data_IF_230896247975
#
_entry.id   IF_230896247975
#
_cell.length_a   1.000
_cell.length_b   1.000
_cell.length_c   1.000
_cell.angle_alpha   90.00
_cell.angle_beta   90.00
_cell.angle_gamma   90.00
#
_symmetry.space_group_name_H-M   'P 1'
#
loop_
_entity.id
_entity.type
_entity.pdbx_description
1 polymer ?
#
# COMPACT_ATOMS: atom_id res chain seq x y z
N UNK A 1 5.12 -42.84 21.58
CA UNK A 1 6.52 -43.57 20.31
C UNK A 1 7.33 -42.04 20.05
N UNK A 2 8.66 -42.11 20.56
CA UNK A 2 9.86 -41.64 20.53
C UNK A 2 9.41 -39.74 20.36
N UNK A 3 10.58 -39.55 21.61
CA UNK A 3 11.06 -38.08 22.09
C UNK A 3 12.44 -38.26 20.99
N UNK A 4 12.77 -37.51 19.70
CA UNK A 4 14.25 -37.34 19.88
C UNK A 4 14.89 -35.73 20.75
N UNK A 5 15.78 -36.68 21.64
CA UNK A 5 16.68 -35.54 22.09
C UNK A 5 17.76 -35.25 21.66
N UNK A 6 18.73 -34.20 20.64
CA UNK A 6 19.99 -34.21 20.68
C UNK A 6 20.54 -32.76 21.88
N UNK A 7 22.05 -33.62 22.50
CA UNK A 7 22.41 -33.35 23.59
C UNK A 7 23.67 -32.07 23.40
N UNK A 8 24.34 -31.75 24.06
CA UNK A 8 24.91 -30.24 24.39
C UNK A 8 26.35 -29.98 23.73
N UNK A 9 26.34 -28.97 24.34
CA UNK A 9 27.99 -28.64 24.37
C UNK A 9 28.12 -27.17 25.18
N UNK A 10 29.05 -26.95 25.97
CA UNK A 10 30.30 -26.40 26.98
C UNK A 10 29.92 -24.61 27.14
N UNK A 11 29.97 -24.95 28.86
CA UNK A 11 29.84 -23.94 29.65
C UNK A 11 31.79 -23.53 29.24
N UNK A 12 32.08 -22.71 30.02
CA UNK A 12 33.52 -22.58 30.74
C UNK A 12 32.50 -21.58 32.06
N UNK A 13 32.51 -21.71 33.17
CA UNK A 13 33.75 -21.33 34.56
C UNK A 13 34.06 -20.05 34.68
N UNK A 14 33.68 -19.29 35.74
CA UNK A 14 34.05 -17.82 36.59
C UNK A 14 35.81 -18.03 36.92
N UNK A 15 36.24 -16.63 37.47
CA UNK A 15 37.64 -16.60 37.35
C UNK A 15 38.20 -17.04 39.05
N UNK A 16 39.25 -16.52 39.24
CA UNK A 16 40.02 -15.32 39.62
C UNK A 16 41.67 -15.20 40.13
N UNK A 17 42.12 -14.43 39.76
CA UNK A 17 43.49 -13.61 40.25
C UNK A 17 44.90 -13.58 40.25
N UNK A 18 45.44 -12.65 39.89
CA UNK A 18 46.84 -12.51 39.65
C UNK A 18 47.56 -11.17 39.80
N UNK A 19 47.67 -10.48 40.24
CA UNK A 19 48.35 -9.32 40.59
C UNK A 19 50.03 -9.39 40.52
N UNK A 20 50.44 -8.25 39.65
CA UNK A 20 52.12 -8.18 39.51
C UNK A 20 52.71 -7.95 38.49
N UNK A 21 53.19 -6.47 38.37
CA UNK A 21 54.01 -5.39 37.95
C UNK A 21 54.76 -5.63 36.81
N UNK A 22 54.46 -4.64 36.06
CA UNK A 22 55.68 -3.97 35.20
C UNK A 22 55.68 -3.02 33.85
N UNK A 23 55.52 -1.41 34.38
CA UNK A 23 55.49 -0.64 33.15
C UNK A 23 57.01 -0.86 33.17
N UNK A 24 57.74 -0.05 31.93
CA UNK A 24 56.93 1.20 31.38
C UNK A 24 57.24 0.75 29.60
N UNK A 25 56.50 2.42 29.41
CA UNK A 25 57.55 2.96 27.69
C UNK A 25 56.67 2.79 26.49
N UNK A 26 55.61 3.01 26.07
CA UNK A 26 55.39 3.51 24.58
C UNK A 26 54.34 4.83 24.59
N UNK A 27 54.88 4.92 23.55
CA UNK A 27 54.31 6.55 23.31
C UNK A 27 52.59 6.48 23.18
N UNK A 28 52.30 7.67 23.49
CA UNK A 28 50.71 8.54 24.23
C UNK A 28 50.69 8.80 22.54
N UNK A 29 50.55 8.23 21.23
CA UNK A 29 49.80 8.39 20.04
C UNK A 29 48.46 8.73 20.23
N UNK A 30 48.01 10.27 20.46
CA UNK A 30 46.72 10.65 20.76
C UNK A 30 46.08 10.28 19.26
N UNK A 31 45.38 9.06 19.14
CA UNK A 31 44.83 9.05 18.06
C UNK A 31 43.32 10.45 17.72
N UNK A 32 43.65 11.51 16.91
CA UNK A 32 42.17 12.18 16.96
C UNK A 32 40.90 11.48 17.01
N UNK A 33 40.42 11.30 17.39
CA UNK A 33 39.15 10.69 17.04
C UNK A 33 37.73 11.51 16.20
N UNK A 34 38.06 10.86 15.29
CA UNK A 34 37.07 10.48 14.23
C UNK A 34 35.65 10.60 14.44
N UNK A 35 34.80 11.68 14.88
CA UNK A 35 33.83 12.25 14.72
C UNK A 35 32.84 11.19 13.82
N UNK A 36 32.63 9.92 13.62
CA UNK A 36 31.56 9.29 13.06
C UNK A 36 30.32 9.87 13.75
N UNK A 37 29.67 11.08 13.06
CA UNK A 37 28.56 11.77 12.70
C UNK A 37 27.76 11.01 11.80
N UNK A 38 27.04 9.65 12.29
CA UNK A 38 26.11 9.38 11.91
C UNK A 38 24.58 10.35 11.87
N UNK A 39 25.16 10.81 10.49
CA UNK A 39 24.26 11.99 9.94
C UNK A 39 22.54 11.03 9.78
N UNK A 40 22.01 11.05 10.91
CA UNK A 40 20.35 10.35 10.63
C UNK A 40 19.73 11.40 10.31
N UNK A 41 19.65 11.21 8.89
CA UNK A 41 18.75 12.26 8.08
C UNK A 41 17.27 11.91 8.61
N UNK A 42 16.55 13.10 8.76
CA UNK A 42 15.76 13.46 9.30
C UNK A 42 14.30 12.38 8.70
N UNK A 43 13.04 12.11 8.92
CA UNK A 43 12.14 11.47 8.57
C UNK A 43 11.13 12.74 7.30
N UNK A 44 11.07 13.38 7.81
CA UNK A 44 10.97 14.79 6.65
C UNK A 44 11.82 15.06 5.62
N UNK A 45 13.45 14.84 5.53
CA UNK A 45 14.11 14.90 4.72
C UNK A 45 14.35 13.90 3.62
N UNK A 46 14.12 12.80 4.20
CA UNK A 46 14.11 11.38 4.12
C UNK A 46 12.89 11.62 2.31
N UNK A 47 11.76 11.97 2.75
CA UNK A 47 10.00 11.62 2.40
C UNK A 47 10.64 13.09 1.38
N UNK A 48 11.17 14.06 1.33
CA UNK A 48 11.37 15.19 0.67
C UNK A 48 12.33 14.85 -0.63
N UNK A 49 13.78 14.06 -0.24
CA UNK A 49 14.38 13.41 -1.15
C UNK A 49 13.58 12.38 -2.33
N UNK A 50 12.64 11.75 -1.65
CA UNK A 50 11.65 10.74 -1.81
C UNK A 50 10.75 11.62 -3.00
N UNK A 51 10.09 12.59 -2.34
CA UNK A 51 9.42 13.10 -3.57
C UNK A 51 10.40 13.84 -4.90
N UNK A 52 11.30 14.79 -3.92
CA UNK A 52 12.34 15.30 -5.60
C UNK A 52 12.55 13.99 -6.51
N UNK A 53 13.03 12.65 -5.81
CA UNK A 53 13.32 12.17 -6.66
C UNK A 53 12.42 11.40 -7.78
N UNK A 54 10.94 11.28 -7.45
CA UNK A 54 9.87 11.23 -8.26
C UNK A 54 9.77 11.90 -9.36
N UNK A 55 10.19 13.60 -8.87
CA UNK A 55 9.86 14.55 -9.60
C UNK A 55 10.80 14.47 -10.44
N UNK A 56 11.88 14.28 -10.53
CA UNK A 56 12.75 14.33 -11.73
C UNK A 56 12.54 12.86 -12.79
N UNK A 57 12.41 11.62 -11.87
CA UNK A 57 12.19 10.62 -12.87
C UNK A 57 10.70 11.24 -13.93
N UNK A 58 9.63 11.33 -13.65
CA UNK A 58 8.47 11.73 -13.86
C UNK A 58 8.67 12.82 -15.04
N UNK A 59 9.91 14.03 -14.70
CA UNK A 59 9.77 14.60 -15.77
C UNK A 59 10.77 14.10 -16.72
N UNK A 60 11.99 13.70 -16.62
CA UNK A 60 12.60 13.12 -17.76
C UNK A 60 11.81 11.98 -18.51
N UNK A 61 10.76 11.18 -17.89
CA UNK A 61 9.79 9.93 -17.77
C UNK A 61 8.70 10.56 -18.83
N UNK A 62 8.54 11.58 -18.82
CA UNK A 62 7.54 12.33 -19.74
C UNK A 62 8.64 13.55 -21.11
N UNK A 63 9.38 13.80 -20.76
CA UNK A 63 10.13 14.53 -22.01
C UNK A 63 10.93 12.96 -22.76
N UNK A 64 11.12 11.84 -22.57
CA UNK A 64 11.58 10.83 -23.33
C UNK A 64 10.59 9.94 -24.19
N UNK A 65 8.95 10.26 -22.84
CA UNK A 65 7.96 10.13 -23.91
C UNK A 65 7.07 10.74 -25.06
N UNK A 66 7.50 11.85 -24.76
CA UNK A 66 7.31 12.61 -25.79
C UNK A 66 7.68 13.08 -27.19
N UNK A 67 9.24 12.65 -26.68
CA UNK A 67 10.31 12.70 -27.97
C UNK A 67 9.78 11.46 -28.74
N UNK A 68 9.50 9.89 -28.11
CA UNK A 68 9.12 8.81 -28.66
C UNK A 68 7.59 8.88 -29.06
N UNK A 69 7.31 9.77 -28.63
CA UNK A 69 5.49 9.95 -28.86
C UNK A 69 5.34 10.80 -30.53
N UNK A 70 6.32 11.49 -30.83
CA UNK A 70 6.67 12.21 -31.98
C UNK A 70 7.43 11.99 -33.06
N UNK A 71 8.30 10.77 -32.83
CA UNK A 71 8.41 9.89 -33.79
C UNK A 71 7.98 8.82 -34.27
N UNK A 72 7.23 8.59 -33.16
CA UNK A 72 6.07 7.41 -33.78
C UNK A 72 5.29 8.31 -34.41
N UNK A 73 4.41 9.21 -34.38
CA UNK A 73 4.01 9.87 -35.60
C UNK A 73 4.68 10.16 -36.62
N UNK A 74 5.75 10.44 -36.40
CA UNK A 74 6.53 11.01 -37.68
C UNK A 74 6.60 9.60 -38.60
N UNK A 75 6.83 8.53 -37.69
CA UNK A 75 7.41 7.18 -38.89
C UNK A 75 5.75 6.83 -39.05
N UNK A 76 4.58 7.08 -38.20
CA UNK A 76 3.11 6.61 -38.70
C UNK A 76 2.88 7.49 -39.83
N UNK A 77 2.56 8.61 -40.06
CA UNK A 77 2.11 9.37 -40.97
C UNK A 77 3.06 9.42 -42.43
N UNK A 78 4.71 9.32 -42.18
CA UNK A 78 5.49 9.59 -43.16
C UNK A 78 5.32 8.30 -44.03
N UNK A 79 5.02 8.19 -45.40
CA UNK A 79 4.64 7.53 -46.60
C UNK A 79 5.80 6.71 -46.48
N UNK A 80 5.63 5.11 -46.75
CA UNK A 80 6.85 4.33 -46.78
C UNK A 80 7.86 4.59 -48.11
N UNK A 81 6.68 4.72 -49.21
CA UNK A 81 8.39 5.36 -50.38
C UNK A 81 9.12 6.32 -50.00
N UNK A 82 9.23 7.43 -48.70
CA UNK A 82 9.81 8.20 -48.49
C UNK A 82 10.94 7.92 -47.62
N UNK A 83 10.23 7.20 -46.69
CA UNK A 83 11.38 6.26 -45.64
C UNK A 83 12.39 5.40 -46.36
N UNK A 84 11.81 4.41 -47.62
CA UNK A 84 12.81 3.85 -47.93
C UNK A 84 13.77 4.45 -49.23
N UNK A 85 13.81 5.68 -49.34
CA UNK A 85 14.67 6.51 -50.06
C UNK A 85 14.99 7.72 -49.34
N UNK A 86 14.99 7.38 -48.04
CA UNK A 86 15.89 7.58 -46.80
C UNK A 86 16.80 6.72 -46.43
N UNK A 87 16.60 5.28 -47.06
CA UNK A 87 17.78 4.26 -46.82
C UNK A 87 17.14 3.30 -45.83
N UNK A 88 15.89 3.39 -45.05
CA UNK A 88 14.74 3.18 -44.35
C UNK A 88 13.86 1.75 -44.96
N UNK A 89 14.05 0.81 -44.93
CA UNK A 89 13.46 -0.41 -45.59
C UNK A 89 13.06 -1.24 -44.92
N UNK A 90 13.47 -1.53 -43.54
CA UNK A 90 13.03 -2.37 -42.75
C UNK A 90 12.00 -2.42 -41.77
N UNK A 91 11.46 -1.80 -41.61
CA UNK A 91 10.09 -1.31 -40.65
C UNK A 91 9.17 -2.01 -40.72
N UNK A 92 8.24 -2.70 -39.84
CA UNK A 92 7.38 -3.54 -39.63
C UNK A 92 6.02 -2.86 -40.15
N UNK A 93 5.17 -3.43 -40.76
CA UNK A 93 4.05 -2.52 -41.41
C UNK A 93 3.29 -1.69 -40.56
N UNK A 94 2.75 -0.83 -41.17
CA UNK A 94 2.35 0.63 -40.70
C UNK A 94 1.22 0.47 -39.86
N UNK A 95 0.14 -0.61 -40.56
CA UNK A 95 -0.85 -1.17 -39.40
C UNK A 95 -0.66 -1.47 -38.26
N UNK A 96 0.30 -1.60 -37.70
CA UNK A 96 0.47 -1.78 -36.18
C UNK A 96 1.02 0.07 -35.70
N UNK A 97 0.92 0.61 -36.52
CA UNK A 97 0.61 2.14 -35.94
C UNK A 97 -0.88 2.16 -35.52
N UNK A 98 -1.73 1.52 -35.69
CA UNK A 98 -3.16 1.72 -35.44
C UNK A 98 -3.23 0.39 -34.20
N UNK A 99 -2.99 -0.81 -34.95
CA UNK A 99 -2.85 -1.94 -33.93
C UNK A 99 -2.59 -1.59 -32.21
N UNK A 100 -1.13 -1.00 -32.09
CA UNK A 100 -0.85 -0.99 -31.14
C UNK A 100 -1.77 -0.21 -30.32
N UNK A 101 -2.24 1.42 -30.06
CA UNK A 101 -3.49 1.76 -29.92
C UNK A 101 -4.69 1.46 -29.47
N UNK A 102 -5.06 0.55 -30.81
CA UNK A 102 -6.21 -0.23 -30.14
C UNK A 102 -5.79 -1.21 -29.29
N UNK A 103 -4.82 -2.43 -29.21
CA UNK A 103 -4.92 -3.05 -28.76
C UNK A 103 -4.51 -2.45 -26.53
N UNK A 104 -3.94 -1.11 -26.79
CA UNK A 104 -3.68 -0.55 -25.32
C UNK A 104 -5.28 -0.35 -24.92
N UNK A 105 -5.62 0.23 -25.39
CA UNK A 105 -7.29 0.44 -25.09
C UNK A 105 -8.28 -0.87 -24.87
N UNK A 106 -8.28 -1.87 -25.63
CA UNK A 106 -8.66 -3.14 -25.27
C UNK A 106 -8.16 -3.50 -24.40
N UNK A 107 -6.93 -3.84 -23.65
CA UNK A 107 -6.20 -4.51 -23.05
C UNK A 107 -6.68 -3.76 -21.36
N UNK A 108 -6.60 -2.13 -21.58
CA UNK A 108 -7.15 -1.56 -20.30
C UNK A 108 -8.52 -2.30 -20.22
N UNK A 109 -9.45 -1.54 -20.70
CA UNK A 109 -11.30 -2.11 -20.69
C UNK A 109 -11.12 -3.30 -19.80
N UNK A 110 -10.17 -4.33 -20.78
CA UNK A 110 -10.52 -5.77 -20.08
C UNK A 110 -9.90 -6.19 -19.01
N UNK A 111 -8.83 -5.45 -18.78
CA UNK A 111 -8.18 -5.48 -17.39
C UNK A 111 -8.95 -4.57 -16.30
N UNK A 112 -10.02 -3.71 -16.19
CA UNK A 112 -11.07 -3.68 -15.50
C UNK A 112 -11.91 -4.45 -15.11
N UNK A 113 -12.76 -5.24 -16.39
CA UNK A 113 -13.36 -6.55 -16.30
C UNK A 113 -12.81 -7.39 -15.53
N UNK A 114 -11.72 -8.20 -15.75
CA UNK A 114 -10.63 -8.97 -15.34
C UNK A 114 -11.02 -8.91 -13.57
N UNK A 115 -10.54 -7.30 -13.57
CA UNK A 115 -10.18 -7.02 -11.98
C UNK A 115 -11.25 -7.27 -11.08
N UNK A 116 -12.56 -7.02 -11.88
CA UNK A 116 -14.12 -6.66 -11.21
C UNK A 116 -14.40 -8.25 -11.42
N UNK A 117 -14.00 -9.37 -12.02
CA UNK A 117 -14.08 -10.97 -12.10
C UNK A 117 -13.31 -11.40 -11.16
N UNK A 118 -12.25 -10.99 -10.52
CA UNK A 118 -10.72 -11.78 -9.42
C UNK A 118 -11.53 -10.68 -8.97
N UNK A 119 -11.84 -9.81 -8.27
CA UNK A 119 -12.96 -9.36 -6.67
C UNK A 119 -13.86 -10.35 -6.25
N UNK A 120 -14.53 -10.51 -7.39
CA UNK A 120 -15.87 -11.21 -7.18
C UNK A 120 -15.71 -12.53 -6.93
N UNK A 121 -14.70 -13.22 -7.62
CA UNK A 121 -14.20 -14.53 -6.97
C UNK A 121 -13.43 -14.30 -6.18
N UNK A 122 -13.24 -13.61 -5.25
CA UNK A 122 -12.35 -13.56 -3.99
C UNK A 122 -12.79 -13.22 -2.67
N UNK A 123 -14.63 -12.04 -3.00
CA UNK A 123 -15.49 -12.09 -2.15
C UNK A 123 -16.68 -13.23 -2.05
N UNK A 124 -16.86 -13.31 -0.57
CA UNK A 124 -18.40 -14.14 -0.59
C UNK A 124 -19.27 -13.81 -1.54
N UNK A 125 -19.99 -15.23 -1.65
CA UNK A 125 -21.40 -14.72 -2.01
C UNK A 125 -22.06 -13.54 -1.73
N UNK A 126 -22.77 -12.92 -3.02
CA UNK A 126 -23.43 -11.31 -2.73
C UNK A 126 -24.80 -11.49 -1.26
N UNK A 127 -25.44 -12.62 -0.83
CA UNK A 127 -26.27 -12.69 -0.15
C UNK A 127 -25.34 -13.29 1.09
N UNK A 128 -24.18 -13.47 1.57
CA UNK A 128 -23.34 -13.65 2.50
C UNK A 128 -23.55 -12.81 3.80
N UNK A 129 -24.11 -13.26 4.88
CA UNK A 129 -23.43 -12.74 5.56
C UNK A 129 -22.00 -12.02 5.89
N UNK A 130 -21.49 -13.07 5.33
CA UNK A 130 -19.72 -13.07 5.37
C UNK A 130 -19.35 -11.57 4.70
N UNK A 131 -20.14 -11.39 3.77
CA UNK A 131 -20.15 -9.34 3.25
C UNK A 131 -20.35 -8.66 4.35
N UNK A 132 -20.94 -8.46 5.20
CA UNK A 132 -21.14 -7.59 6.44
C UNK A 132 -20.31 -7.82 7.61
N UNK A 133 -19.99 -9.10 7.93
CA UNK A 133 -19.43 -9.11 9.14
C UNK A 133 -17.84 -9.72 8.90
N UNK A 134 -16.98 -9.49 9.65
CA UNK A 134 -15.83 -10.36 9.30
C UNK A 134 -15.22 -10.48 10.06
N UNK A 135 -13.78 -11.16 10.58
CA UNK A 135 -13.46 -12.13 11.53
C UNK A 135 -12.93 -10.86 12.70
N UNK A 136 -12.64 -9.64 12.07
CA UNK A 136 -12.48 -8.34 12.97
C UNK A 136 -13.68 -7.64 13.38
N UNK A 137 -14.50 -8.35 13.31
CA UNK A 137 -16.00 -6.93 13.62
C UNK A 137 -16.28 -7.25 15.08
N UNK A 138 -15.80 -6.29 15.74
CA UNK A 138 -16.36 -6.21 17.67
C UNK A 138 -18.01 -5.75 17.75
N UNK A 139 -18.69 -6.95 18.00
CA UNK A 139 -19.70 -6.50 18.64
C UNK A 139 -20.01 -5.97 20.00
N UNK A 140 -21.13 -4.73 20.03
CA UNK A 140 -21.13 -4.14 21.47
C UNK A 140 -21.34 -5.54 22.30
N UNK A 141 -21.51 -4.96 23.43
CA UNK A 141 -21.76 -5.66 24.40
C UNK A 141 -23.62 -6.54 24.64
N UNK A 142 -23.84 -7.61 24.92
CA UNK A 142 -25.77 -7.54 24.61
C UNK A 142 -26.15 -6.97 25.72
N UNK A 143 -27.07 -5.83 25.05
CA UNK A 143 -27.78 -5.03 25.90
C UNK A 143 -27.76 -3.30 26.03
N UNK A 144 -26.51 -3.41 25.07
CA UNK A 144 -25.89 -1.66 24.92
C UNK A 144 -26.19 -1.84 24.13
N UNK A 145 -27.19 -0.20 23.85
CA UNK A 145 -26.84 0.45 22.24
C UNK A 145 -26.40 1.78 22.43
N UNK A 146 -25.94 2.15 21.01
CA UNK A 146 -24.85 2.95 20.90
C UNK A 146 -26.05 4.34 21.17
N UNK A 147 -27.07 3.99 21.04
CA UNK A 147 -28.32 5.36 20.87
C UNK A 147 -28.92 5.45 22.30
N UNK A 148 -28.49 4.77 23.47
CA UNK A 148 -29.22 5.12 24.81
C UNK A 148 -27.76 6.07 25.42
N UNK A 149 -28.19 6.90 25.75
CA UNK A 149 -27.67 7.88 26.39
C UNK A 149 -27.66 6.91 28.02
N UNK A 150 -26.73 6.27 27.95
CA UNK A 150 -26.13 5.44 29.26
C UNK A 150 -25.17 6.75 29.93
N UNK A 151 -25.27 7.76 30.59
CA UNK A 151 -24.05 8.61 31.02
C UNK A 151 -24.11 7.91 32.35
N UNK A 152 -22.65 7.54 32.34
CA UNK A 152 -21.89 7.70 33.42
C UNK A 152 -20.56 7.90 33.27
N UNK A 153 -19.82 6.92 31.94
CA UNK A 153 -19.03 6.82 31.37
C UNK A 153 -18.78 6.84 29.92
N UNK A 154 -17.92 7.06 28.96
CA UNK A 154 -17.60 6.85 27.97
C UNK A 154 -17.97 5.48 27.37
N UNK A 155 -18.56 5.14 26.14
CA UNK A 155 -19.38 4.28 25.74
C UNK A 155 -18.19 2.99 25.31
N UNK A 156 -18.51 2.01 25.44
CA UNK A 156 -17.54 0.73 24.80
C UNK A 156 -17.54 0.74 23.09
N UNK A 157 -16.55 0.71 22.78
CA UNK A 157 -16.26 0.95 21.32
C UNK A 157 -16.58 -0.33 20.83
N UNK A 158 -17.46 -0.52 19.88
CA UNK A 158 -17.43 -1.58 18.90
C UNK A 158 -18.50 -1.27 17.71
N UNK A 159 -18.64 -2.43 16.46
CA UNK A 159 -19.30 -2.12 15.53
C UNK A 159 -20.65 -2.69 16.30
N UNK A 160 -21.80 -1.77 15.68
CA UNK A 160 -22.90 -1.48 15.46
C UNK A 160 -23.76 -1.93 14.15
N UNK A 161 -24.39 -3.40 14.35
CA UNK A 161 -25.24 -4.05 13.52
C UNK A 161 -26.37 -3.08 12.43
N UNK A 162 -26.25 -3.69 11.25
CA UNK A 162 -26.96 -3.00 10.23
C UNK A 162 -28.28 -3.04 10.12
N UNK A 163 -28.71 -4.07 11.63
CA UNK A 163 -30.06 -4.08 12.15
C UNK A 163 -30.33 -3.41 12.91
N UNK A 164 -29.56 -2.98 13.83
CA UNK A 164 -29.60 -2.26 14.84
C UNK A 164 -29.99 -0.06 14.59
N UNK A 165 -29.42 -0.19 13.37
CA UNK A 165 -29.12 1.39 12.57
C UNK A 165 -30.02 1.28 12.35
N UNK A 166 -30.59 -0.11 10.94
CA UNK A 166 -32.07 0.41 10.04
C UNK A 166 -33.37 0.70 11.02
N UNK A 167 -33.21 -0.30 12.50
CA UNK A 167 -34.28 0.07 13.41
C UNK A 167 -34.09 1.50 13.63
N UNK A 168 -33.44 2.08 14.10
CA UNK A 168 -33.42 3.23 14.44
C UNK A 168 -34.16 4.39 13.45
N UNK A 169 -33.27 4.56 12.75
CA UNK A 169 -33.21 5.17 11.10
C UNK A 169 -34.10 5.77 10.65
N UNK A 170 -35.40 4.10 10.60
CA UNK A 170 -36.93 3.69 10.01
C UNK A 170 -37.73 3.92 11.33
N UNK A 171 -37.61 3.66 12.72
CA UNK A 171 -38.77 3.76 13.48
C UNK A 171 -38.60 5.23 13.70
N UNK A 172 -37.94 5.77 13.61
CA UNK A 172 -38.16 7.20 14.02
C UNK A 172 -38.93 8.39 12.99
N UNK A 173 -38.78 7.89 11.52
CA UNK A 173 -39.69 8.78 9.97
C UNK A 173 -40.83 7.83 10.66
N UNK A 174 -41.43 6.75 11.22
CA UNK A 174 -42.52 6.39 11.12
C UNK A 174 -42.98 7.63 12.43
N UNK A 175 -42.74 7.70 13.58
CA UNK A 175 -43.17 8.23 14.86
C UNK A 175 -43.22 9.83 14.29
N UNK A 176 -42.71 10.44 13.50
CA UNK A 176 -42.49 12.10 13.00
C UNK A 176 -44.14 11.56 12.18
N UNK A 177 -44.03 10.89 11.06
CA UNK A 177 -45.51 10.89 10.25
C UNK A 177 -46.80 10.82 10.99
N UNK A 178 -46.83 9.89 12.19
CA UNK A 178 -48.06 9.71 13.03
C UNK A 178 -48.10 10.32 13.59
N UNK A 179 -47.10 11.84 14.59
CA UNK A 179 -47.05 12.68 15.02
C UNK A 179 -48.07 13.76 14.21
N UNK A 180 -47.61 13.74 13.26
CA UNK A 180 -48.30 15.15 12.28
C UNK A 180 -49.42 14.87 11.71
N UNK A 181 -49.94 13.49 11.99
CA UNK A 181 -51.36 12.90 11.54
C UNK A 181 -52.40 13.03 12.70
N UNK A 182 -51.69 13.42 13.86
CA UNK A 182 -52.64 13.40 15.00
C UNK A 182 -52.75 15.18 15.23
N UNK A 183 -51.83 16.04 14.52
CA UNK A 183 -51.63 17.21 14.94
C UNK A 183 -52.86 18.13 13.69
N UNK A 184 -53.51 17.32 12.69
CA UNK A 184 -54.35 17.31 11.95
C UNK A 184 -56.10 16.90 12.01
#
# INVERSE_FOLDING_TARGET
>A
MARKRKTPANAPTSPPQGSGASDPLHHAVKTPAIPTTSTQVSFKEMQRLHAMRMELFGFGGWLASALCYVLFLVWAYVPEATLEAYGFTYFPSKHWAVAVPAMIVVTYLFSLVLYKAVNLLSTPALGSYATILDTHTVPLPEGTSCFEDDTEATPGIGDISIFEVNRHLFSVNLQAEDDQLKEE
#
